data_IF_925146449935
#
_entry.id   IF_925146449935
#
_cell.length_a   1.000
_cell.length_b   1.000
_cell.length_c   1.000
_cell.angle_alpha   90.00
_cell.angle_beta   90.00
_cell.angle_gamma   90.00
#
_symmetry.space_group_name_H-M   'P 1'
#
loop_
_entity.id
_entity.type
_entity.pdbx_description
1 polymer ?
#
# COMPACT_ATOMS: atom_id res chain seq x y z
N UNK A 1 35.01 -36.41 2.63
CA UNK A 1 34.99 -35.20 2.38
C UNK A 1 33.94 -34.31 1.90
N UNK A 2 33.51 -33.37 2.67
CA UNK A 2 32.38 -32.81 2.07
C UNK A 2 32.83 -31.31 1.45
N UNK A 3 32.79 -31.48 0.26
CA UNK A 3 33.29 -30.21 -0.45
C UNK A 3 32.19 -28.82 -0.29
N UNK A 4 32.75 -28.00 0.11
CA UNK A 4 32.17 -26.77 0.83
C UNK A 4 31.63 -26.04 -0.52
N UNK A 5 32.13 -26.62 -1.86
CA UNK A 5 31.01 -26.06 -2.78
C UNK A 5 30.09 -26.57 -3.14
N UNK A 6 29.29 -27.51 -2.71
CA UNK A 6 28.54 -28.41 -2.79
C UNK A 6 26.86 -27.87 -2.55
N UNK A 7 25.90 -27.12 -3.19
CA UNK A 7 24.79 -26.33 -2.96
C UNK A 7 23.65 -28.07 -2.72
N UNK A 8 24.21 -28.86 -2.84
CA UNK A 8 23.63 -30.23 -2.83
C UNK A 8 22.69 -30.04 -1.29
N UNK A 9 21.25 -30.29 -1.22
CA UNK A 9 20.63 -30.98 -0.06
C UNK A 9 20.19 -29.47 0.44
N UNK A 10 20.48 -28.31 -0.43
CA UNK A 10 19.88 -27.20 -0.22
C UNK A 10 18.58 -26.81 0.44
N UNK A 11 17.70 -27.64 -0.57
CA UNK A 11 16.14 -27.50 -0.21
C UNK A 11 15.90 -28.26 1.04
N UNK A 12 16.83 -29.15 1.92
CA UNK A 12 16.16 -29.86 3.08
C UNK A 12 16.78 -29.23 4.28
N UNK A 13 17.42 -28.17 4.36
CA UNK A 13 17.87 -27.53 5.20
C UNK A 13 17.15 -26.47 5.55
N UNK A 14 16.87 -25.93 6.73
CA UNK A 14 15.96 -24.62 7.99
C UNK A 14 16.83 -23.16 7.38
N UNK A 15 15.90 -22.52 7.09
CA UNK A 15 16.02 -20.98 6.56
C UNK A 15 17.44 -20.82 6.88
N UNK A 16 17.75 -20.59 8.47
CA UNK A 16 19.22 -20.11 8.73
C UNK A 16 20.42 -21.27 8.93
N UNK A 17 20.38 -21.93 8.08
CA UNK A 17 20.99 -23.24 7.73
C UNK A 17 21.36 -22.79 6.01
N UNK A 18 20.30 -22.40 4.99
CA UNK A 18 20.41 -22.12 4.21
C UNK A 18 21.47 -20.90 3.84
N UNK A 19 21.54 -20.08 4.60
CA UNK A 19 21.67 -18.58 4.90
C UNK A 19 23.52 -19.19 5.07
N UNK A 20 23.71 -19.79 5.87
CA UNK A 20 24.74 -19.96 6.52
C UNK A 20 25.81 -20.91 5.80
N UNK A 21 25.16 -21.74 4.56
CA UNK A 21 25.36 -22.41 4.14
C UNK A 21 26.21 -21.41 2.86
N UNK A 22 24.66 -21.01 2.25
CA UNK A 22 25.16 -19.69 1.05
C UNK A 22 26.61 -19.24 1.40
N UNK A 23 26.22 -18.65 2.36
CA UNK A 23 27.92 -17.50 2.92
C UNK A 23 28.76 -18.22 2.82
N UNK A 24 29.10 -19.94 3.04
CA UNK A 24 30.09 -20.65 3.66
C UNK A 24 30.96 -20.91 1.67
N UNK A 25 29.92 -21.05 1.31
CA UNK A 25 30.43 -21.12 -0.33
C UNK A 25 30.23 -20.21 -0.86
N UNK A 26 29.77 -19.06 -0.51
CA UNK A 26 30.63 -17.53 -1.39
C UNK A 26 31.91 -17.03 -0.74
N UNK A 27 31.92 -17.57 0.64
CA UNK A 27 32.91 -17.02 1.30
C UNK A 27 34.61 -17.76 0.48
N UNK A 28 34.23 -18.68 0.15
CA UNK A 28 34.97 -20.11 -0.44
C UNK A 28 35.14 -19.60 -1.78
N UNK A 29 34.20 -19.13 -2.68
CA UNK A 29 34.15 -18.58 -4.23
C UNK A 29 34.84 -17.34 -4.07
N UNK A 30 34.84 -16.14 -3.42
CA UNK A 30 35.23 -14.68 -3.16
C UNK A 30 36.92 -15.46 -2.74
N UNK A 31 37.50 -15.89 -1.89
CA UNK A 31 38.68 -16.40 -1.52
C UNK A 31 39.23 -16.73 -3.22
N UNK A 32 38.60 -17.87 -3.58
CA UNK A 32 39.13 -18.18 -4.54
C UNK A 32 40.13 -17.51 -6.12
N UNK A 33 38.73 -16.87 -6.21
CA UNK A 33 38.70 -15.30 -6.91
C UNK A 33 39.90 -14.49 -6.84
N UNK A 34 39.90 -14.40 -5.40
CA UNK A 34 41.08 -13.41 -5.30
C UNK A 34 42.28 -13.57 -5.14
N UNK A 35 42.48 -14.74 -5.13
CA UNK A 35 43.29 -15.84 -5.20
C UNK A 35 43.83 -16.04 -6.84
N UNK A 36 43.03 -16.25 -7.76
CA UNK A 36 43.32 -15.84 -9.25
C UNK A 36 43.63 -14.89 -9.67
N UNK A 37 43.38 -13.48 -8.77
CA UNK A 37 43.27 -12.31 -9.80
C UNK A 37 44.60 -12.06 -9.26
N UNK A 38 45.05 -12.54 -7.80
CA UNK A 38 46.89 -12.59 -7.36
C UNK A 38 47.54 -13.07 -8.29
N UNK A 39 47.51 -14.28 -8.61
CA UNK A 39 48.40 -14.87 -9.36
C UNK A 39 48.42 -14.03 -11.07
N UNK A 40 46.90 -13.75 -11.55
CA UNK A 40 46.96 -13.02 -13.13
C UNK A 40 47.75 -11.59 -12.69
N UNK A 41 47.74 -11.18 -12.10
CA UNK A 41 48.32 -10.11 -11.97
C UNK A 41 50.00 -10.22 -11.50
N UNK A 42 50.08 -10.98 -11.09
CA UNK A 42 51.75 -11.31 -10.63
C UNK A 42 52.36 -12.43 -12.30
N UNK A 43 51.44 -11.97 -13.31
CA UNK A 43 51.90 -12.99 -14.44
C UNK A 43 52.04 -14.52 -14.25
N UNK A 44 51.93 -15.40 -13.24
CA UNK A 44 51.73 -16.06 -13.21
C UNK A 44 50.54 -17.22 -14.25
N UNK A 45 49.75 -16.40 -14.35
CA UNK A 45 48.49 -17.27 -15.07
C UNK A 45 48.70 -16.32 -16.47
N UNK A 46 48.30 -16.93 -17.51
CA UNK A 46 47.45 -16.23 -18.92
C UNK A 46 46.37 -15.80 -18.90
N UNK A 47 46.07 -14.86 -20.30
CA UNK A 47 44.32 -14.37 -20.01
C UNK A 47 43.50 -15.48 -20.59
N UNK A 48 44.31 -16.19 -21.09
CA UNK A 48 43.57 -17.65 -21.51
C UNK A 48 43.19 -18.49 -20.33
N UNK A 49 43.89 -18.52 -19.20
CA UNK A 49 43.61 -18.86 -17.91
C UNK A 49 42.64 -18.98 -17.43
N UNK A 50 42.44 -17.22 -17.00
CA UNK A 50 41.85 -16.46 -16.40
C UNK A 50 40.49 -16.49 -16.77
N UNK A 51 40.27 -16.57 -18.24
CA UNK A 51 39.14 -15.91 -19.12
C UNK A 51 37.91 -16.69 -18.70
N UNK A 52 37.73 -18.37 -18.11
CA UNK A 52 36.66 -18.68 -17.13
C UNK A 52 36.15 -18.26 -16.18
N UNK A 53 37.49 -17.61 -15.58
CA UNK A 53 36.75 -16.64 -14.43
C UNK A 53 36.54 -15.20 -14.54
N UNK A 54 36.34 -14.68 -15.25
CA UNK A 54 36.17 -13.69 -16.12
C UNK A 54 34.72 -13.96 -16.72
N UNK A 55 34.28 -14.59 -17.44
CA UNK A 55 33.10 -15.17 -17.72
C UNK A 55 32.18 -15.51 -16.96
N UNK A 56 32.31 -16.51 -16.10
CA UNK A 56 31.80 -16.57 -14.54
C UNK A 56 31.40 -14.90 -14.20
N UNK A 57 32.38 -14.24 -14.00
CA UNK A 57 31.83 -13.10 -12.93
C UNK A 57 30.82 -12.24 -13.91
N UNK A 58 31.09 -12.29 -15.40
CA UNK A 58 30.04 -11.41 -16.40
C UNK A 58 28.93 -12.17 -16.30
N UNK A 59 28.65 -13.29 -16.18
CA UNK A 59 27.20 -14.29 -15.85
C UNK A 59 26.47 -13.68 -14.87
N UNK A 60 26.89 -14.07 -13.72
CA UNK A 60 26.59 -13.37 -12.63
C UNK A 60 26.41 -11.86 -12.50
N UNK A 61 26.87 -11.24 -13.12
CA UNK A 61 26.53 -9.55 -13.26
C UNK A 61 25.53 -9.59 -14.16
N UNK A 62 25.23 -10.61 -15.20
CA UNK A 62 23.83 -10.08 -16.06
C UNK A 62 22.88 -10.90 -15.19
N UNK A 63 22.94 -12.39 -14.91
CA UNK A 63 21.81 -12.33 -13.89
C UNK A 63 21.26 -11.26 -12.41
N UNK A 64 22.49 -10.59 -11.98
CA UNK A 64 22.02 -9.69 -11.10
C UNK A 64 21.21 -8.45 -11.66
N UNK A 65 21.80 -7.91 -12.45
CA UNK A 65 20.91 -6.68 -14.03
C UNK A 65 19.62 -7.43 -14.25
N UNK A 66 19.29 -8.22 -14.22
CA UNK A 66 18.19 -9.11 -14.93
C UNK A 66 17.46 -8.76 -13.97
N UNK A 67 17.85 -9.52 -12.62
CA UNK A 67 16.80 -9.54 -11.44
C UNK A 67 16.60 -8.32 -10.87
N UNK A 68 17.81 -6.87 -11.16
CA UNK A 68 17.18 -5.66 -10.63
C UNK A 68 16.20 -5.31 -11.33
N UNK A 69 16.94 -5.25 -13.05
CA UNK A 69 15.10 -4.60 -13.82
C UNK A 69 13.79 -5.36 -13.49
N UNK A 70 13.95 -6.66 -13.53
CA UNK A 70 12.84 -7.27 -12.93
C UNK A 70 11.98 -6.43 -11.45
N UNK A 71 12.77 -5.95 -10.73
CA UNK A 71 12.24 -5.66 -8.89
C UNK A 71 12.05 -4.04 -9.81
N UNK A 72 12.91 -3.50 -10.35
CA UNK A 72 12.05 -2.00 -10.92
C UNK A 72 10.92 -1.52 -11.45
N UNK A 73 10.77 -3.05 -12.30
CA UNK A 73 9.21 -2.93 -13.46
C UNK A 73 8.41 -3.23 -12.43
N UNK A 74 8.63 -3.98 -11.16
CA UNK A 74 7.48 -4.81 -10.52
C UNK A 74 7.06 -3.65 -9.45
N UNK A 75 7.97 -2.56 -8.95
CA UNK A 75 8.01 -1.33 -8.50
C UNK A 75 7.00 -0.01 -9.24
N UNK A 76 7.58 0.06 -10.28
CA UNK A 76 6.67 0.86 -11.32
C UNK A 76 5.39 0.86 -11.40
N UNK A 77 5.10 -0.75 -10.94
CA UNK A 77 3.63 -1.16 -11.23
C UNK A 77 3.13 -1.25 -10.08
N UNK A 78 3.51 -1.52 -9.24
CA UNK A 78 3.14 -0.63 -7.94
C UNK A 78 2.80 0.25 -7.67
N UNK A 79 4.15 1.47 -7.89
CA UNK A 79 3.50 2.73 -7.84
C UNK A 79 2.37 3.12 -8.70
N UNK A 80 2.17 3.16 -10.34
CA UNK A 80 1.10 3.38 -11.18
C UNK A 80 -0.42 2.91 -10.04
N UNK A 81 -0.27 1.57 -9.46
CA UNK A 81 -1.49 1.20 -8.82
C UNK A 81 -1.70 1.95 -7.24
N UNK A 82 -0.75 2.67 -6.72
CA UNK A 82 -0.93 3.17 -5.35
C UNK A 82 -1.34 4.83 -6.23
N UNK A 83 -0.90 5.47 -7.26
CA UNK A 83 -1.21 6.82 -7.62
C UNK A 83 -3.01 6.55 -7.90
N UNK A 84 -3.48 5.63 -9.06
CA UNK A 84 -4.80 5.81 -9.15
C UNK A 84 -5.56 4.82 -7.91
N UNK A 85 -5.28 4.39 -7.06
CA UNK A 85 -5.82 4.67 -5.75
C UNK A 85 -6.24 5.38 -5.29
N UNK A 86 -5.34 6.41 -4.97
CA UNK A 86 -4.93 8.08 -4.19
C UNK A 86 -6.21 8.38 -5.43
N UNK A 87 -6.19 8.31 -6.50
CA UNK A 87 -7.19 8.81 -7.60
C UNK A 87 -8.63 8.57 -7.30
N UNK A 88 -8.55 7.38 -6.97
CA UNK A 88 -10.09 6.71 -6.18
C UNK A 88 -10.64 7.44 -5.24
N UNK A 89 -9.72 7.50 -4.47
CA UNK A 89 -10.07 7.94 -3.09
C UNK A 89 -10.23 9.12 -3.20
N UNK A 90 -9.74 9.75 -3.35
CA UNK A 90 -9.94 11.84 -3.76
C UNK A 90 -11.33 12.04 -4.40
N UNK A 91 -11.45 11.18 -5.59
CA UNK A 91 -12.80 10.90 -5.88
C UNK A 91 -14.40 10.83 -4.94
N UNK A 92 -13.86 9.78 -4.08
CA UNK A 92 -14.82 8.89 -3.39
C UNK A 92 -14.89 10.04 -2.30
N UNK A 93 -13.75 10.81 -1.78
CA UNK A 93 -14.16 12.48 -0.35
C UNK A 93 -14.89 13.04 -1.22
N UNK A 94 -14.45 13.41 -2.29
CA UNK A 94 -15.47 14.48 -3.16
C UNK A 94 -16.66 14.28 -2.65
N UNK A 95 -17.57 12.91 -3.56
CA UNK A 95 -18.47 12.45 -3.62
C UNK A 95 -19.14 12.42 -2.06
N UNK A 96 -18.91 12.07 -1.43
CA UNK A 96 -19.12 12.03 0.17
C UNK A 96 -19.30 13.66 0.94
N UNK A 97 -18.46 14.47 0.44
CA UNK A 97 -18.87 16.03 0.63
C UNK A 97 -19.56 15.99 0.19
N UNK A 98 -19.83 15.95 -1.54
CA UNK A 98 -21.10 16.46 -2.09
C UNK A 98 -22.44 16.07 -1.75
N UNK A 99 -22.03 14.63 -1.26
CA UNK A 99 -23.76 13.82 -0.49
C UNK A 99 -23.82 14.75 0.69
N UNK A 100 -23.09 14.61 1.60
CA UNK A 100 -23.15 15.36 2.82
C UNK A 100 -23.83 17.12 2.20
N UNK A 101 -23.12 17.63 2.02
CA UNK A 101 -24.21 19.10 1.31
C UNK A 101 -25.23 19.02 1.48
N UNK A 102 -25.71 17.89 0.23
CA UNK A 102 -27.14 17.54 -0.12
C UNK A 102 -27.87 17.24 1.22
N UNK A 103 -27.80 16.71 1.80
CA UNK A 103 -27.85 15.76 3.14
C UNK A 103 -28.32 17.16 4.16
N UNK A 104 -27.26 18.01 4.10
CA UNK A 104 -27.50 18.79 5.26
C UNK A 104 -28.70 19.76 4.81
N UNK A 105 -28.65 20.29 3.57
CA UNK A 105 -29.63 21.47 2.78
C UNK A 105 -30.99 20.80 3.23
N UNK A 106 -31.38 19.48 2.71
CA UNK A 106 -32.62 18.44 2.92
C UNK A 106 -32.85 18.56 4.26
N UNK A 107 -32.27 18.55 5.17
CA UNK A 107 -32.56 18.53 6.73
C UNK A 107 -32.95 19.77 7.08
N UNK A 108 -31.95 20.95 6.91
CA UNK A 108 -32.60 22.28 7.32
C UNK A 108 -33.85 22.42 6.37
N UNK A 109 -34.43 22.19 5.37
CA UNK A 109 -35.25 22.27 4.99
C UNK A 109 -36.73 21.96 5.39
N UNK A 110 -36.36 20.80 5.82
CA UNK A 110 -37.25 19.48 6.69
C UNK A 110 -37.37 20.25 8.11
N UNK A 111 -36.52 20.88 8.45
CA UNK A 111 -36.41 21.93 9.74
C UNK A 111 -37.41 22.93 9.56
N UNK A 112 -36.84 23.94 9.35
CA UNK A 112 -37.67 25.05 8.54
C UNK A 112 -39.43 24.38 8.39
N UNK A 113 -39.27 23.77 7.41
CA UNK A 113 -40.86 23.19 7.05
C UNK A 113 -41.88 22.85 8.79
N UNK A 114 -40.82 21.84 9.48
CA UNK A 114 -41.74 21.58 10.61
C UNK A 114 -41.56 23.34 11.83
N UNK A 115 -40.27 24.13 11.92
CA UNK A 115 -40.83 25.12 12.86
C UNK A 115 -41.93 25.84 12.38
N UNK A 116 -42.64 25.91 10.74
CA UNK A 116 -43.43 26.90 10.44
C UNK A 116 -45.02 25.97 10.72
N UNK A 117 -45.10 24.27 10.36
CA UNK A 117 -45.46 23.73 10.72
C UNK A 117 -46.13 24.27 12.47
N UNK A 118 -45.34 23.98 13.42
CA UNK A 118 -45.50 23.99 14.94
C UNK A 118 -46.04 25.54 15.41
N UNK A 119 -45.56 26.56 14.29
CA UNK A 119 -45.93 27.87 14.54
C UNK A 119 -47.21 28.27 14.62
N UNK A 120 -47.79 27.34 13.26
CA UNK A 120 -49.60 27.36 12.58
C UNK A 120 -50.23 26.48 13.91
N UNK A 121 -49.61 25.36 14.57
CA UNK A 121 -50.61 24.64 15.25
C UNK A 121 -50.70 25.39 16.40
N UNK A 122 -49.70 25.87 16.50
CA UNK A 122 -49.67 26.80 18.07
C UNK A 122 -51.05 28.14 17.74
N UNK A 123 -50.79 28.49 16.97
CA UNK A 123 -51.97 29.65 16.53
C UNK A 123 -53.12 29.19 16.82
N UNK A 124 -53.27 27.93 15.85
CA UNK A 124 -54.12 27.50 15.67
C UNK A 124 -55.04 26.79 17.29
N UNK A 125 -54.51 26.69 17.86
CA UNK A 125 -54.58 25.88 19.37
C UNK A 125 -55.06 27.09 20.53
N UNK A 126 -54.27 28.34 20.16
CA UNK A 126 -54.65 29.43 21.00
C UNK A 126 -55.68 30.51 20.64
N UNK A 127 -55.86 29.92 19.50
CA UNK A 127 -57.14 30.31 19.01
C UNK A 127 -58.87 29.75 19.55
N UNK A 128 -58.65 28.49 18.98
CA UNK A 128 -59.44 27.62 19.69
C UNK A 128 -59.77 27.29 21.18
N UNK A 129 -58.33 27.55 22.20
CA UNK A 129 -58.49 27.88 23.61
C UNK A 129 -59.20 29.26 24.12
N UNK A 130 -59.27 30.35 22.94
CA UNK A 130 -59.56 31.76 23.57
C UNK A 130 -61.15 31.75 23.15
N UNK A 131 -61.80 31.20 22.25
CA UNK A 131 -63.02 30.67 21.43
C UNK A 131 -63.53 29.58 22.51
N UNK A 132 -63.21 28.61 23.23
CA UNK A 132 -63.39 27.93 24.54
C UNK A 132 -64.13 28.81 25.54
N UNK A 133 -63.00 29.26 26.00
CA UNK A 133 -63.02 30.17 27.48
C UNK A 133 -64.01 30.90 26.47
N UNK A 134 -64.09 31.69 25.94
CA UNK A 134 -65.48 32.80 25.57
C UNK A 134 -67.10 31.85 25.38
N UNK A 135 -67.30 30.62 25.27
CA UNK A 135 -67.98 29.93 25.31
C UNK A 135 -68.92 29.34 26.14
N UNK A 136 -67.62 29.10 27.46
CA UNK A 136 -67.58 29.23 28.99
C UNK A 136 -68.15 30.37 29.88
N UNK A 137 -67.86 31.71 29.03
CA UNK A 137 -68.13 32.61 30.00
C UNK A 137 -69.93 33.34 29.86
N UNK A 138 -70.25 33.08 28.69
CA UNK A 138 -71.73 33.16 27.60
C UNK A 138 -72.26 32.22 28.49
N UNK A 139 -72.19 30.96 29.05
CA UNK A 139 -72.89 30.08 29.87
C UNK A 139 -73.32 30.13 31.18
N UNK A 140 -73.32 31.03 31.83
CA UNK A 140 -73.66 31.66 33.21
C UNK A 140 -73.97 32.71 33.78
N UNK A 141 -75.21 32.99 32.14
CA UNK A 141 -75.71 34.01 32.18
C UNK A 141 -77.75 33.36 33.06
#
# INVERSE_FOLDING_TARGET
>A
MSNALSLTGIETLSPSEKTRHIAAVANDLAASIIYIAKQAAAENLSTEQIAPICDLIDTVNEVGRRHTKRLEKELEEQDKQIEEMKRMLRERDRQIEESAGRYREEIRRVVEGVDLAVRELSARAERLERQLRGLRGDGLG
#
